data_IF_561743495921
#
_entry.id   IF_561743495921
#
_cell.length_a   1.000
_cell.length_b   1.000
_cell.length_c   1.000
_cell.angle_alpha   90.00
_cell.angle_beta   90.00
_cell.angle_gamma   90.00
#
_symmetry.space_group_name_H-M   'P 1'
#
loop_
_entity.id
_entity.type
_entity.pdbx_description
1 polymer ?
#
# COMPACT_ATOMS: atom_id res chain seq x y z
N UNK A 1 -10.23 -9.22 16.28
CA UNK A 1 -8.78 -9.55 16.25
C UNK A 1 -7.56 -8.45 15.46
N UNK A 2 -6.83 -8.00 15.51
CA UNK A 2 -5.88 -7.75 14.57
C UNK A 2 -5.69 -8.31 13.21
N UNK A 3 -5.73 -7.68 12.37
CA UNK A 3 -5.31 -8.40 10.93
C UNK A 3 -4.35 -8.20 10.50
N UNK A 4 -3.49 -9.03 9.77
CA UNK A 4 -2.10 -9.06 8.71
C UNK A 4 -2.24 -8.97 7.49
N UNK A 5 -2.01 -8.18 6.61
CA UNK A 5 -1.91 -7.98 5.35
C UNK A 5 -0.50 -7.79 4.90
N UNK A 6 -0.23 -8.73 3.83
CA UNK A 6 1.29 -8.81 2.96
C UNK A 6 1.23 -7.66 2.24
N UNK A 7 2.38 -6.73 2.38
CA UNK A 7 2.60 -5.34 1.47
C UNK A 7 3.69 -5.86 0.53
N UNK A 8 3.39 -5.46 -0.40
CA UNK A 8 4.33 -5.72 -1.85
C UNK A 8 4.57 -3.96 -2.12
N UNK A 9 5.62 -3.35 -2.45
CA UNK A 9 5.77 -2.24 -3.16
C UNK A 9 6.93 -2.46 -4.04
N UNK A 10 6.82 -2.08 -5.23
CA UNK A 10 7.91 -2.25 -6.45
C UNK A 10 7.46 -0.90 -7.44
N UNK A 11 8.45 -0.88 -8.68
CA UNK A 11 8.59 -0.04 -9.41
C UNK A 11 9.73 0.86 -8.69
N UNK A 12 10.40 1.84 -9.57
CA UNK A 12 11.61 2.71 -9.47
C UNK A 12 11.30 3.82 -8.16
N UNK A 13 10.61 3.98 -7.30
CA UNK A 13 10.50 4.57 -5.95
C UNK A 13 10.56 3.41 -4.75
N UNK A 14 11.19 2.56 -5.09
CA UNK A 14 11.44 1.13 -4.17
C UNK A 14 12.09 1.96 -3.21
N UNK A 15 13.26 2.77 -3.53
CA UNK A 15 14.31 3.46 -2.17
C UNK A 15 13.19 4.50 -0.89
N UNK A 16 12.17 4.78 -1.47
CA UNK A 16 10.93 4.96 -0.11
C UNK A 16 10.31 4.01 0.39
N UNK A 17 10.24 3.12 -0.13
CA UNK A 17 10.22 1.68 0.63
C UNK A 17 10.95 0.61 1.61
N UNK A 18 12.08 1.40 1.37
CA UNK A 18 13.03 1.08 1.91
C UNK A 18 13.43 0.42 3.91
N UNK A 19 12.92 -0.56 3.79
CA UNK A 19 13.13 -0.99 5.09
C UNK A 19 11.46 -0.97 5.58
N UNK A 20 10.38 -0.30 4.85
CA UNK A 20 9.63 -1.34 5.14
C UNK A 20 8.84 -2.58 5.65
N UNK A 21 7.83 -2.70 6.84
CA UNK A 21 7.77 -4.27 6.85
C UNK A 21 6.55 -4.84 5.51
N UNK A 22 7.57 -6.02 5.62
CA UNK A 22 6.53 -6.84 4.46
C UNK A 22 4.83 -6.83 4.85
N UNK A 23 5.00 -7.33 5.98
CA UNK A 23 3.41 -7.51 6.60
C UNK A 23 3.46 -6.05 7.57
N UNK A 24 2.14 -5.93 7.44
CA UNK A 24 1.25 -4.74 7.94
C UNK A 24 0.50 -5.51 9.16
N UNK A 25 0.44 -5.00 10.98
CA UNK A 25 -0.19 -5.43 11.32
C UNK A 25 -1.62 -4.11 11.58
N UNK A 26 -2.81 -4.69 11.43
CA UNK A 26 -4.06 -3.38 11.51
C UNK A 26 -4.91 -3.16 12.25
N UNK A 27 -5.90 -3.09 12.31
CA UNK A 27 -7.05 -3.20 13.49
C UNK A 27 -8.34 -4.14 12.88
N UNK A 28 -8.92 -4.20 13.25
CA UNK A 28 -10.16 -4.77 12.75
C UNK A 28 -11.22 -4.44 11.86
N UNK A 29 -11.17 -4.41 10.61
CA UNK A 29 -12.29 -3.58 10.47
C UNK A 29 -12.21 -2.64 9.06
N UNK A 30 -10.62 -2.76 9.28
CA UNK A 30 -9.64 -1.88 8.22
C UNK A 30 -10.01 -1.67 7.02
N UNK A 31 -9.94 -0.51 6.16
CA UNK A 31 -9.97 -0.40 4.80
C UNK A 31 -9.16 -0.20 3.88
N UNK A 32 -8.60 0.09 2.92
CA UNK A 32 -7.17 0.39 1.96
C UNK A 32 -6.56 1.83 2.19
N UNK A 33 -7.64 2.35 2.61
CA UNK A 33 -7.07 4.20 2.90
C UNK A 33 -6.72 4.00 4.58
N UNK A 34 -6.92 2.94 5.37
CA UNK A 34 -5.97 3.16 6.59
C UNK A 34 -4.96 1.99 6.60
N UNK A 35 -4.75 0.93 5.66
CA UNK A 35 -2.84 0.60 5.37
C UNK A 35 -2.72 1.68 4.37
N UNK A 36 -3.02 2.34 3.62
CA UNK A 36 -2.35 3.17 2.78
C UNK A 36 -1.72 4.55 3.81
N UNK A 37 -2.74 5.00 5.44
CA UNK A 37 -2.54 6.07 6.26
C UNK A 37 -1.14 5.14 6.69
N UNK A 38 -1.28 3.99 7.30
CA UNK A 38 -0.81 3.12 8.56
C UNK A 38 0.88 2.74 7.70
N UNK A 39 1.24 2.89 6.51
CA UNK A 39 2.03 2.91 5.40
C UNK A 39 2.82 3.82 4.93
N UNK A 40 2.07 5.15 5.38
CA UNK A 40 2.73 6.31 4.99
C UNK A 40 3.41 7.03 6.37
N UNK A 41 3.14 6.17 7.30
CA UNK A 41 3.71 6.56 8.56
C UNK A 41 5.19 5.75 9.26
N UNK A 42 5.20 4.91 8.38
CA UNK A 42 6.37 3.66 8.10
C UNK A 42 7.66 4.28 7.18
N UNK A 43 7.00 4.89 6.40
CA UNK A 43 8.24 5.04 5.03
C UNK A 43 9.25 6.07 5.87
N UNK A 44 10.28 5.76 5.57
CA UNK A 44 11.89 6.56 5.65
C UNK A 44 11.82 7.82 5.56
N UNK A 45 11.63 8.45 6.96
CA UNK A 45 11.94 9.94 7.23
C UNK A 45 10.71 10.90 6.42
N UNK A 46 9.69 10.55 6.39
CA UNK A 46 9.25 11.58 5.87
C UNK A 46 8.84 11.32 4.47
N UNK A 47 9.24 10.65 3.92
CA UNK A 47 8.94 10.23 2.68
C UNK A 47 7.43 9.96 2.29
N UNK A 48 6.94 10.38 0.92
CA UNK A 48 5.80 9.95 0.36
C UNK A 48 5.92 9.45 -0.81
N UNK A 49 4.87 8.31 -0.65
CA UNK A 49 4.53 7.60 -2.11
C UNK A 49 3.61 8.44 -3.16
N UNK A 50 3.99 8.53 -4.43
CA UNK A 50 3.24 9.75 -5.75
C UNK A 50 1.69 9.24 -5.27
N UNK A 51 0.97 10.08 -5.33
CA UNK A 51 -0.31 9.76 -5.71
C UNK A 51 -0.58 9.17 -6.55
N UNK A 52 0.22 8.90 -7.87
CA UNK A 52 0.11 8.26 -8.96
C UNK A 52 0.45 6.75 -9.04
N UNK A 53 0.92 6.70 -7.62
CA UNK A 53 1.16 4.74 -7.71
C UNK A 53 -0.17 4.17 -7.56
N UNK A 54 0.33 3.28 -8.54
CA UNK A 54 -1.19 2.10 -8.71
C UNK A 54 -1.40 1.19 -7.30
N UNK A 55 -2.46 0.96 -6.79
CA UNK A 55 -3.11 0.23 -5.77
C UNK A 55 -4.04 -0.75 -6.05
N UNK A 56 -3.59 -2.27 -6.09
CA UNK A 56 -4.04 -3.24 -6.42
C UNK A 56 -4.39 -4.58 -4.78
N UNK A 57 -5.13 -5.48 -4.95
CA UNK A 57 -5.71 -5.82 -3.65
C UNK A 57 -5.60 -7.25 -4.45
N UNK A 58 -5.32 -8.17 -3.61
CA UNK A 58 -5.40 -9.53 -3.87
C UNK A 58 -5.65 -10.03 -5.82
N UNK A 59 -4.49 -8.99 -6.36
CA UNK A 59 -4.54 -9.24 -7.38
C UNK A 59 -5.37 -8.02 -8.60
N UNK A 60 -6.26 -7.77 -7.77
CA UNK A 60 -7.83 -6.64 -8.64
C UNK A 60 -7.03 -5.55 -8.70
N UNK A 61 -7.01 -4.77 -9.66
CA UNK A 61 -6.68 -3.26 -9.44
C UNK A 61 -7.35 -2.51 -9.21
N UNK A 62 -7.35 -1.38 -7.93
CA UNK A 62 -8.40 -0.77 -7.47
C UNK A 62 -8.40 0.62 -7.94
N UNK A 63 -6.97 1.50 -8.47
CA UNK A 63 -6.91 2.50 -9.09
C UNK A 63 -5.48 3.66 -8.20
N UNK A 64 -5.48 4.41 -8.09
CA UNK A 64 -4.35 5.05 -7.20
C UNK A 64 -4.20 5.40 -5.92
N UNK A 65 -3.27 5.77 -5.37
CA UNK A 65 -3.32 6.20 -3.90
C UNK A 65 -4.00 7.70 -4.17
N UNK A 66 -4.45 8.58 -5.17
CA UNK A 66 -5.06 9.53 -4.60
C UNK A 66 -6.60 9.43 -4.84
N UNK A 67 -6.90 8.06 -6.07
CA UNK A 67 -8.15 7.48 -6.29
C UNK A 67 -8.35 6.73 -6.84
N UNK A 68 -8.93 5.81 -5.69
CA UNK A 68 -9.01 4.11 -5.43
C UNK A 68 -10.14 3.87 -5.15
N UNK A 69 -10.64 2.78 -5.87
CA UNK A 69 -11.90 1.83 -5.01
C UNK A 69 -12.38 1.37 -3.63
N UNK A 70 -13.03 1.67 -2.89
CA UNK A 70 -13.15 1.55 -1.37
C UNK A 70 -13.01 0.13 -1.12
N UNK A 71 -12.44 -0.42 -0.69
CA UNK A 71 -12.36 -1.75 -0.13
C UNK A 71 -12.00 -2.42 1.24
N UNK A 72 -12.90 -2.51 2.11
CA UNK A 72 -12.30 -3.78 2.93
C UNK A 72 -11.51 -4.82 2.97
N UNK A 73 -10.41 -4.15 4.35
CA UNK A 73 -9.26 -5.43 4.13
C UNK A 73 -9.67 -7.13 4.85
N UNK A 74 -9.10 -7.88 4.41
CA UNK A 74 -9.04 -9.16 5.44
C UNK A 74 -7.73 -9.67 6.05
N UNK A 75 -7.86 -10.75 6.75
CA UNK A 75 -6.50 -11.16 7.46
C UNK A 75 -5.69 -12.13 6.36
N UNK A 76 -4.90 -12.02 6.02
CA UNK A 76 -3.77 -12.43 4.82
C UNK A 76 -4.12 -11.76 3.14
N UNK A 77 -4.86 -10.31 3.29
CA UNK A 77 -5.08 -9.99 2.30
C UNK A 77 -3.30 -9.44 1.78
N UNK A 78 -3.35 -9.39 0.67
CA UNK A 78 -1.90 -8.92 -0.22
C UNK A 78 -2.06 -7.58 -1.13
N UNK A 79 -1.88 -6.55 -0.41
CA UNK A 79 -1.71 -5.18 -0.95
C UNK A 79 -0.66 -4.53 -1.25
N UNK A 80 -0.70 -4.44 -2.72
CA UNK A 80 0.42 -4.27 -3.65
C UNK A 80 0.24 -2.32 -4.15
N UNK A 81 1.62 -1.88 -3.94
CA UNK A 81 1.83 -0.28 -4.49
C UNK A 81 2.57 -0.44 -5.52
N UNK A 82 2.32 -0.39 -6.89
CA UNK A 82 3.48 0.04 -7.64
C UNK A 82 3.88 1.38 -8.09
N UNK A 83 4.64 2.13 -8.06
CA UNK A 83 5.35 3.00 -8.49
C UNK A 83 5.07 2.83 -10.01
N UNK A 84 4.82 4.77 -10.10
CA UNK A 84 4.15 5.14 -11.58
C UNK A 84 5.59 4.65 -12.35
N UNK A 85 5.56 3.80 -13.93
CA UNK A 85 6.66 3.52 -14.50
C UNK A 85 6.63 4.82 -15.74
N UNK A 86 7.21 6.12 -15.74
CA UNK A 86 7.54 7.05 -16.43
C UNK A 86 7.48 6.29 -18.25
N UNK A 87 6.43 6.35 -18.75
CA UNK A 87 6.47 5.68 -20.38
C UNK A 87 7.24 6.37 -20.95
N UNK A 88 8.07 5.76 -21.51
CA UNK A 88 9.33 6.00 -22.99
C UNK A 88 8.11 6.45 -23.73
#
# INVERSE_FOLDING_TARGET
MPLTIRLTISGRSYDAAEGVPRELQLGDGTTVDDALAELAGQLKNGSVLPDTCLVALGGAHLGTIAEHEPRSLRDGDELVIIAPVAGG
#
